data_IF_711598140338
#
_entry.id   IF_711598140338
#
_cell.length_a   1.000
_cell.length_b   1.000
_cell.length_c   1.000
_cell.angle_alpha   90.00
_cell.angle_beta   90.00
_cell.angle_gamma   90.00
#
_symmetry.space_group_name_H-M   'P 1'
#
loop_
_entity.id
_entity.type
_entity.pdbx_description
1 polymer ?
#
# COMPACT_ATOMS: atom_id res chain seq x y z
N UNK A 1 20.36 -16.14 2.43
CA UNK A 1 19.14 -16.21 3.46
C UNK A 1 18.24 -16.14 2.35
N UNK A 2 17.67 -17.50 3.46
CA UNK A 2 16.00 -17.55 2.89
C UNK A 2 14.78 -16.71 2.99
N UNK A 3 14.46 -16.65 1.64
CA UNK A 3 13.28 -16.11 1.43
C UNK A 3 11.85 -16.31 2.30
N UNK A 4 11.27 -14.90 2.58
CA UNK A 4 10.43 -15.33 3.35
C UNK A 4 8.67 -14.98 2.47
N UNK A 5 8.90 -14.81 1.64
CA UNK A 5 7.68 -14.83 0.56
C UNK A 5 8.31 -14.87 -1.01
N UNK A 6 7.97 -16.08 -1.44
CA UNK A 6 8.17 -16.97 -2.54
C UNK A 6 7.62 -16.74 -3.55
N UNK A 7 6.91 -15.90 -5.13
CA UNK A 7 6.16 -15.94 -5.49
C UNK A 7 6.50 -16.49 -7.02
N UNK A 8 6.30 -17.60 -8.23
CA UNK A 8 6.43 -17.84 -9.17
C UNK A 8 5.61 -17.95 -9.99
N UNK A 9 5.62 -17.43 -10.96
CA UNK A 9 4.28 -17.33 -12.31
C UNK A 9 2.91 -17.87 -12.09
N UNK A 10 2.35 -16.61 -11.03
CA UNK A 10 1.81 -16.96 -9.74
C UNK A 10 0.50 -15.93 -11.07
N UNK A 11 -0.33 -16.70 -11.66
CA UNK A 11 -1.54 -16.27 -12.36
C UNK A 11 -2.79 -16.60 -11.67
N UNK A 12 -3.87 -15.33 -11.67
CA UNK A 12 -5.47 -15.55 -11.01
C UNK A 12 -6.62 -14.67 -11.91
N UNK A 13 -6.94 -15.30 -12.31
CA UNK A 13 -8.44 -15.04 -12.69
C UNK A 13 -9.91 -14.67 -12.03
N UNK A 14 -10.47 -14.08 -11.63
CA UNK A 14 -11.99 -14.23 -11.17
C UNK A 14 -12.94 -14.36 -12.01
N UNK A 15 -13.74 -15.11 -11.69
CA UNK A 15 -14.89 -15.71 -12.85
C UNK A 15 -16.10 -14.95 -12.78
N UNK A 16 -16.68 -14.66 -14.13
CA UNK A 16 -16.34 -15.65 -15.36
C UNK A 16 -14.92 -15.71 -15.81
N UNK A 17 -14.05 -15.67 -15.56
CA UNK A 17 -12.45 -15.47 -16.45
C UNK A 17 -12.18 -13.84 -16.63
N UNK A 18 -11.84 -13.34 -15.51
CA UNK A 18 -11.68 -11.82 -15.61
C UNK A 18 -10.05 -11.99 -15.30
N UNK A 19 -8.94 -12.09 -16.05
CA UNK A 19 -7.41 -11.97 -15.47
C UNK A 19 -7.13 -10.68 -14.45
N UNK A 20 -6.67 -11.18 -13.17
CA UNK A 20 -6.34 -10.21 -12.66
C UNK A 20 -4.87 -10.26 -12.26
N UNK A 21 -4.26 -11.04 -12.31
CA UNK A 21 -2.39 -11.88 -12.24
C UNK A 21 -1.84 -11.88 -13.70
N UNK A 22 -1.16 -12.00 -13.84
CA UNK A 22 -0.57 -12.55 -14.89
C UNK A 22 1.16 -13.02 -14.90
N UNK A 23 1.76 -14.07 -14.81
CA UNK A 23 2.96 -14.51 -14.76
C UNK A 23 3.71 -13.84 -13.51
N UNK A 24 3.11 -13.17 -12.41
CA UNK A 24 4.13 -12.65 -11.34
C UNK A 24 5.02 -12.95 -10.83
N UNK A 25 6.21 -12.65 -10.50
CA UNK A 25 7.37 -13.31 -9.93
C UNK A 25 8.35 -12.13 -9.31
N UNK A 26 8.39 -12.61 -8.09
CA UNK A 26 9.39 -11.79 -7.04
C UNK A 26 9.11 -12.71 -6.28
N UNK A 27 10.19 -12.32 -5.38
CA UNK A 27 10.37 -12.91 -3.42
C UNK A 27 10.93 -11.56 -2.99
N UNK A 28 10.30 -12.00 -1.15
CA UNK A 28 10.89 -10.96 -0.32
C UNK A 28 11.64 -11.82 0.89
N UNK A 29 12.26 -11.34 1.34
CA UNK A 29 13.55 -11.74 2.37
C UNK A 29 13.52 -10.96 3.44
N UNK A 30 13.56 -11.75 4.66
CA UNK A 30 13.35 -11.20 6.10
C UNK A 30 14.06 -10.07 6.14
N UNK A 31 13.12 -8.64 7.11
CA UNK A 31 13.70 -7.37 7.04
C UNK A 31 12.93 -6.55 6.15
N UNK A 32 12.40 -7.19 5.00
CA UNK A 32 12.93 -6.01 3.78
C UNK A 32 11.20 -5.56 3.47
N UNK A 33 11.32 -4.45 3.16
CA UNK A 33 10.24 -2.70 3.43
C UNK A 33 10.13 -2.28 2.15
N UNK A 34 8.50 -2.78 1.23
CA UNK A 34 8.71 -3.00 0.08
C UNK A 34 7.73 -2.62 0.03
N UNK A 35 7.17 -1.75 -1.00
CA UNK A 35 6.25 -0.80 -1.65
C UNK A 35 5.52 -1.56 -2.46
N UNK A 36 4.37 -2.05 -3.07
CA UNK A 36 3.47 -2.49 -4.22
C UNK A 36 2.17 -1.14 -4.71
N UNK A 37 3.41 -0.87 -5.98
CA UNK A 37 2.63 0.34 -6.83
C UNK A 37 1.75 0.15 -7.74
N UNK A 38 1.22 0.78 -8.72
CA UNK A 38 0.47 0.52 -9.48
C UNK A 38 -1.02 1.46 -9.82
N UNK A 39 -1.47 1.24 -10.87
CA UNK A 39 -2.88 2.14 -11.01
C UNK A 39 -3.90 1.27 -10.51
N UNK A 40 -5.21 1.58 -10.26
CA UNK A 40 -6.35 0.86 -10.02
C UNK A 40 -6.92 0.35 -10.66
N UNK A 41 -7.02 -1.60 -10.07
CA UNK A 41 -7.14 -2.32 -11.07
C UNK A 41 -5.86 -3.31 -11.54
N UNK A 42 -4.60 -2.70 -11.45
CA UNK A 42 -3.57 -3.57 -11.62
C UNK A 42 -3.38 -4.89 -11.02
N UNK A 43 -4.44 -5.09 -10.00
CA UNK A 43 -4.06 -6.37 -9.54
C UNK A 43 -3.61 -6.48 -7.81
N UNK A 44 -3.18 -5.42 -7.35
CA UNK A 44 -2.39 -5.13 -6.05
C UNK A 44 -3.48 -6.13 -4.86
N UNK A 45 -4.25 -5.87 -4.35
CA UNK A 45 -5.13 -6.14 -3.26
C UNK A 45 -5.20 -7.59 -3.97
N UNK A 46 -5.84 -8.11 -5.46
CA UNK A 46 -5.29 -9.74 -5.21
C UNK A 46 -4.09 -10.47 -4.95
N UNK A 47 -3.30 -9.70 -5.79
CA UNK A 47 -1.61 -10.09 -5.18
C UNK A 47 -2.12 -10.48 -3.43
N UNK A 48 -2.42 -9.31 -2.68
CA UNK A 48 -2.43 -9.30 -1.40
C UNK A 48 -3.29 -10.45 -0.46
N UNK A 49 -4.44 -10.54 -1.08
CA UNK A 49 -5.10 -11.73 -0.96
C UNK A 49 -4.64 -12.95 -1.03
N UNK A 50 -4.14 -13.57 -2.45
CA UNK A 50 -3.54 -14.44 -2.13
C UNK A 50 -2.33 -15.00 -1.00
N UNK A 51 -1.44 -13.66 -1.34
CA UNK A 51 -0.17 -13.64 -0.11
C UNK A 51 -0.98 -14.14 1.30
N UNK A 52 -2.07 -13.66 1.62
CA UNK A 52 -2.72 -13.91 2.84
C UNK A 52 -3.37 -14.75 2.65
N UNK A 53 -3.35 -16.06 1.88
CA UNK A 53 -3.99 -17.35 1.35
C UNK A 53 -5.69 -17.15 1.62
N UNK A 54 -6.35 -16.18 1.51
CA UNK A 54 -7.17 -15.73 1.35
C UNK A 54 -8.36 -16.11 -0.22
N UNK A 55 -6.94 -16.11 -0.73
CA UNK A 55 -7.65 -16.53 -2.41
C UNK A 55 -6.78 -17.53 -2.98
N UNK A 56 -6.79 -19.03 -4.18
CA UNK A 56 -5.99 -19.67 -4.10
C UNK A 56 -5.78 -19.40 -5.70
N UNK A 57 -4.46 -19.56 -5.80
CA UNK A 57 -3.58 -19.40 -7.25
C UNK A 57 -4.39 -19.81 -8.01
N UNK A 58 -4.27 -19.35 -9.16
CA UNK A 58 -5.01 -20.38 -10.28
C UNK A 58 -3.96 -20.81 -11.07
N UNK A 59 -2.53 -20.66 -10.83
CA UNK A 59 -1.46 -21.59 -11.44
C UNK A 59 -0.29 -20.67 -10.70
N UNK A 60 1.02 -21.18 -10.69
CA UNK A 60 2.60 -20.82 -10.35
C UNK A 60 2.22 -21.64 -8.92
N UNK A 61 3.69 -21.00 -8.30
CA UNK A 61 3.86 -21.53 -6.91
C UNK A 61 4.32 -20.24 -5.64
N UNK A 62 3.01 -20.48 -5.01
CA UNK A 62 3.30 -19.54 -3.81
C UNK A 62 3.63 -19.93 -2.61
N UNK A 63 4.77 -19.60 -1.63
CA UNK A 63 5.13 -19.48 -0.43
C UNK A 63 5.19 -18.58 0.23
N UNK A 64 4.56 -18.44 1.58
CA UNK A 64 4.90 -17.33 2.53
C UNK A 64 5.28 -17.99 3.76
N UNK A 65 6.18 -17.67 4.55
CA UNK A 65 6.50 -18.20 5.62
C UNK A 65 7.15 -19.75 5.69
N UNK A 66 7.78 -19.95 4.91
CA UNK A 66 7.46 -21.49 4.68
C UNK A 66 6.34 -22.31 4.61
N UNK A 67 4.89 -21.55 4.34
CA UNK A 67 3.82 -22.22 4.03
C UNK A 67 3.49 -21.97 2.51
N UNK A 68 3.16 -23.03 1.33
CA UNK A 68 3.02 -23.93 0.34
C UNK A 68 1.55 -22.96 0.49
N UNK A 69 0.27 -22.21 -0.18
CA UNK A 69 -0.17 -21.68 -0.30
C UNK A 69 -0.93 -22.14 -1.87
N UNK A 70 -0.49 -23.13 -2.49
CA UNK A 70 -1.14 -23.98 -3.26
C UNK A 70 -1.98 -25.26 -2.60
N UNK A 71 -1.86 -24.84 -1.06
CA UNK A 71 -2.08 -26.26 -0.22
C UNK A 71 -3.39 -25.77 0.37
N UNK A 72 -4.51 -26.14 0.62
CA UNK A 72 -4.76 -25.73 1.72
C UNK A 72 -4.86 -25.75 3.00
N UNK A 73 -3.49 -27.05 3.22
CA UNK A 73 -2.89 -27.04 4.78
C UNK A 73 -1.87 -25.70 4.78
N UNK A 74 -1.39 -25.37 3.55
CA UNK A 74 -0.60 -23.77 3.97
C UNK A 74 -1.25 -22.82 3.69
N UNK A 75 -2.18 -22.63 3.08
CA UNK A 75 -3.26 -21.56 3.61
C UNK A 75 -3.86 -21.13 4.57
N UNK A 76 -4.03 -22.61 5.57
CA UNK A 76 -4.85 -22.67 6.94
C UNK A 76 -3.89 -22.15 8.07
N UNK A 77 -2.22 -22.51 7.36
CA UNK A 77 -1.15 -22.29 8.30
C UNK A 77 -0.63 -20.81 8.32
N UNK A 78 -1.03 -20.00 7.18
CA UNK A 78 0.03 -18.66 7.14
C UNK A 78 -0.80 -17.64 8.03
N UNK A 79 -1.97 -17.81 7.81
CA UNK A 79 -2.87 -16.97 9.06
C UNK A 79 -1.90 -16.73 10.70
N UNK A 80 -1.04 -17.51 10.67
CA UNK A 80 -0.62 -17.51 12.53
C UNK A 80 1.32 -17.17 11.97
N UNK A 81 1.20 -16.67 10.74
CA UNK A 81 2.71 -16.07 10.81
C UNK A 81 2.79 -14.81 9.64
N UNK A 82 1.41 -14.74 9.30
CA UNK A 82 1.43 -13.10 8.82
C UNK A 82 0.58 -12.08 9.62
N UNK A 83 0.27 -11.27 9.13
CA UNK A 83 -0.48 -9.61 9.63
C UNK A 83 -1.23 -9.38 8.51
N UNK A 84 -2.25 -8.94 8.74
CA UNK A 84 -3.17 -8.62 7.33
C UNK A 84 -4.00 -7.31 7.75
N UNK A 85 -3.66 -5.63 7.27
CA UNK A 85 -4.63 -5.19 7.60
C UNK A 85 -5.02 -4.49 5.46
N UNK A 86 -6.12 -4.41 6.07
CA UNK A 86 -7.25 -4.25 4.84
C UNK A 86 -7.40 -2.50 4.53
N UNK A 87 -8.12 -2.52 3.35
CA UNK A 87 -8.19 -0.68 2.96
C UNK A 87 -9.16 -0.33 4.15
N UNK A 88 -10.46 -1.43 4.05
CA UNK A 88 -11.66 -0.52 4.69
C UNK A 88 -11.35 -0.90 6.35
N UNK A 89 -10.89 -0.50 7.40
CA UNK A 89 -10.63 -0.89 8.72
C UNK A 89 -12.07 -1.30 9.29
N UNK A 90 -12.76 -0.72 9.04
CA UNK A 90 -14.71 -1.02 9.63
C UNK A 90 -14.87 -2.27 9.38
N UNK A 91 -14.55 -2.94 7.92
CA UNK A 91 -14.61 -4.58 7.73
C UNK A 91 -14.04 -5.24 8.38
N UNK A 92 -12.93 -5.00 9.12
CA UNK A 92 -12.07 -5.92 9.95
C UNK A 92 -12.65 -5.47 11.25
N UNK A 93 -12.63 -4.49 11.94
CA UNK A 93 -12.82 -4.69 13.19
C UNK A 93 -14.36 -4.94 13.30
N UNK A 94 -14.51 -5.91 14.42
CA UNK A 94 -15.76 -6.36 14.48
C UNK A 94 -16.24 -6.80 16.26
N UNK A 95 -15.44 -6.23 16.97
CA UNK A 95 -15.93 -6.38 18.74
C UNK A 95 -16.22 -5.13 19.04
N UNK A 96 -16.66 -5.81 20.29
CA UNK A 96 -16.82 -4.45 21.18
C UNK A 96 -16.04 -3.38 21.38
N UNK A 97 -15.13 -4.11 22.06
CA UNK A 97 -13.83 -3.07 22.91
C UNK A 97 -12.97 -3.62 21.83
N UNK A 98 -11.94 -2.38 22.35
CA UNK A 98 -10.48 -1.99 20.87
C UNK A 98 -10.04 -3.53 21.50
N UNK A 99 -9.79 -3.52 23.02
CA UNK A 99 -9.11 -5.36 23.66
C UNK A 99 -9.68 -6.01 22.85
N UNK A 100 -10.88 -6.31 22.80
CA UNK A 100 -11.76 -8.12 22.49
C UNK A 100 -10.76 -7.94 20.86
N UNK A 101 -10.84 -6.80 20.05
CA UNK A 101 -10.33 -7.15 18.55
C UNK A 101 -8.87 -6.99 18.47
N UNK A 102 -8.12 -6.78 19.39
CA UNK A 102 -6.80 -6.94 19.32
C UNK A 102 -6.48 -8.70 19.84
N UNK A 103 -7.55 -8.62 20.77
CA UNK A 103 -7.22 -10.25 21.64
C UNK A 103 -7.48 -11.39 20.22
N UNK A 104 -8.85 -10.97 19.30
CA UNK A 104 -9.15 -11.79 18.79
C UNK A 104 -7.89 -12.55 18.03
N UNK A 105 -7.20 -12.32 17.40
CA UNK A 105 -6.37 -13.21 16.62
C UNK A 105 -5.54 -14.05 17.80
N UNK A 106 -4.72 -13.68 18.99
CA UNK A 106 -4.35 -14.57 20.07
C UNK A 106 -4.89 -15.61 20.77
N UNK A 107 -6.52 -14.95 20.98
CA UNK A 107 -7.03 -15.93 21.61
C UNK A 107 -7.52 -17.42 20.12
N UNK A 108 -7.49 -16.80 18.82
CA UNK A 108 -7.77 -17.95 17.74
C UNK A 108 -6.73 -18.86 17.69
N UNK A 109 -5.30 -18.44 17.93
CA UNK A 109 -4.32 -19.35 17.83
C UNK A 109 -4.23 -19.86 19.61
N UNK A 110 -4.94 -20.23 20.14
CA UNK A 110 -5.59 -21.18 21.61
C UNK A 110 -4.42 -20.28 22.65
N UNK A 111 -3.54 -18.96 22.25
CA UNK A 111 -2.97 -19.21 23.81
C UNK A 111 -3.42 -18.98 25.03
N UNK A 112 -2.65 -19.17 26.23
CA UNK A 112 -3.24 -18.95 27.01
C UNK A 112 -3.55 -17.35 27.83
N UNK A 113 -4.14 -17.02 28.38
CA UNK A 113 -5.02 -15.78 28.76
C UNK A 113 -4.01 -14.21 29.22
N UNK A 114 -2.88 -14.91 30.52
CA UNK A 114 -1.92 -14.27 30.07
C UNK A 114 -0.82 -13.91 29.12
N UNK A 115 -1.00 -15.08 28.32
CA UNK A 115 0.10 -14.66 27.04
C UNK A 115 -0.75 -13.59 26.10
N UNK A 116 -2.06 -13.95 25.86
CA UNK A 116 -2.67 -12.81 25.43
C UNK A 116 -3.17 -11.62 25.65
N UNK A 117 -3.40 -11.24 26.77
CA UNK A 117 -3.35 -9.91 27.60
C UNK A 117 -2.15 -9.12 27.49
N UNK A 118 -0.41 -10.09 27.71
CA UNK A 118 0.53 -9.26 27.21
C UNK A 118 0.94 -8.93 25.60
N UNK A 119 0.06 -10.01 25.29
CA UNK A 119 0.35 -9.45 23.60
C UNK A 119 -0.39 -8.38 23.22
N UNK A 120 -1.48 -8.19 23.43
CA UNK A 120 -2.74 -7.03 23.33
C UNK A 120 -1.91 -6.10 23.73
N UNK A 121 -1.44 -6.04 25.23
CA UNK A 121 -0.77 -4.60 25.82
C UNK A 121 0.46 -4.22 25.05
N UNK A 122 1.65 -4.78 24.53
CA UNK A 122 2.53 -4.91 24.00
C UNK A 122 1.87 -4.23 22.11
N UNK A 123 1.10 -5.03 21.83
CA UNK A 123 0.40 -4.63 20.38
C UNK A 123 -0.26 -2.90 20.23
N UNK A 124 -0.85 -2.39 21.51
CA UNK A 124 -1.85 -1.34 21.50
C UNK A 124 -0.21 -0.54 21.58
N UNK A 125 0.79 -0.64 22.09
CA UNK A 125 1.93 0.25 23.19
C UNK A 125 2.51 0.54 21.41
N UNK A 126 2.67 -0.30 20.51
CA UNK A 126 3.57 -0.23 19.63
C UNK A 126 2.71 0.37 18.97
N UNK A 127 1.56 0.89 19.13
CA UNK A 127 0.72 2.05 17.74
C UNK A 127 0.49 3.05 18.75
N UNK A 128 1.15 2.94 19.96
CA UNK A 128 0.87 4.65 20.34
C UNK A 128 -0.33 4.59 20.91
N UNK A 129 -1.43 3.44 21.30
CA UNK A 129 -2.42 3.31 21.92
C UNK A 129 -1.97 3.15 23.78
N UNK A 130 -2.83 3.69 24.50
CA UNK A 130 -2.44 3.68 25.39
C UNK A 130 -3.86 2.63 26.63
N UNK A 131 -3.32 2.33 27.90
CA UNK A 131 -4.17 1.34 28.55
C UNK A 131 -5.83 2.22 28.43
N UNK A 132 -6.02 3.27 28.52
CA UNK A 132 -7.18 4.23 28.28
C UNK A 132 -7.54 3.87 26.95
N UNK A 133 -7.44 3.43 25.87
CA UNK A 133 -8.16 2.76 24.76
C UNK A 133 -8.70 1.08 25.30
N UNK A 134 -7.75 0.31 25.56
CA UNK A 134 -8.77 -0.71 25.91
C UNK A 134 -10.36 -0.97 25.79
N UNK A 135 -10.55 -0.60 26.72
CA UNK A 135 -12.26 -0.53 26.78
C UNK A 135 -12.90 0.88 25.97
N UNK A 136 -12.59 0.93 25.25
CA UNK A 136 -13.13 2.51 24.07
C UNK A 136 -14.04 1.13 23.15
N UNK A 137 -15.34 1.53 22.95
CA UNK A 137 -15.74 0.94 21.36
C UNK A 137 -15.28 1.23 20.24
N UNK A 138 -14.85 0.51 19.52
CA UNK A 138 -14.39 1.01 18.04
C UNK A 138 -15.10 1.82 17.15
N UNK A 139 -16.38 1.50 17.52
CA UNK A 139 -17.04 2.48 16.38
C UNK A 139 -16.74 4.22 16.72
N UNK A 140 -16.76 4.29 18.00
CA UNK A 140 -16.25 5.88 17.94
C UNK A 140 -15.21 5.88 17.80
N UNK A 141 -14.16 5.73 17.50
CA UNK A 141 -12.72 5.93 17.38
C UNK A 141 -12.28 6.65 15.51
N UNK A 142 -11.79 7.27 15.78
CA UNK A 142 -11.64 8.05 14.24
C UNK A 142 -10.51 7.32 13.88
N UNK A 143 -10.98 7.69 12.46
CA UNK A 143 -10.78 6.72 10.86
C UNK A 143 -8.90 6.46 11.61
N UNK A 144 -8.31 7.56 12.27
CA UNK A 144 -6.34 7.22 12.47
C UNK A 144 -6.41 6.04 13.63
N UNK A 145 -7.11 6.20 14.44
CA UNK A 145 -7.42 5.35 15.69
C UNK A 145 -7.82 4.16 15.23
N UNK A 146 -8.74 4.07 14.71
CA UNK A 146 -9.26 1.95 13.67
C UNK A 146 -8.09 1.83 12.95
N UNK A 147 -7.11 2.46 12.30
CA UNK A 147 -6.43 2.28 11.50
C UNK A 147 -5.03 1.60 12.39
N UNK A 148 -4.72 2.49 13.55
CA UNK A 148 -3.77 1.79 14.29
C UNK A 148 -4.37 0.06 15.26
N UNK A 149 -5.85 0.46 15.51
CA UNK A 149 -6.21 -0.86 16.28
C UNK A 149 -6.19 -1.91 14.96
N UNK A 150 -6.69 -1.76 13.96
CA UNK A 150 -6.38 -2.84 13.33
C UNK A 150 -4.62 -3.59 12.64
N UNK A 151 -3.84 -2.36 13.08
CA UNK A 151 -2.33 -2.64 12.73
C UNK A 151 -1.97 -3.12 13.91
N UNK A 152 -2.66 -2.75 15.38
CA UNK A 152 -2.16 -3.64 16.83
C UNK A 152 -2.98 -4.74 16.78
N UNK A 153 -3.83 -5.34 16.03
CA UNK A 153 -4.34 -6.40 15.86
C UNK A 153 -3.76 -7.55 15.05
N UNK A 154 -3.26 -6.94 14.22
CA UNK A 154 -1.97 -7.49 12.95
C UNK A 154 -0.84 -7.90 13.69
N UNK A 155 -0.24 -6.63 14.56
CA UNK A 155 0.86 -6.99 15.38
C UNK A 155 0.58 -7.66 16.59
N UNK A 156 -0.49 -8.24 17.16
CA UNK A 156 -0.49 -9.04 18.38
C UNK A 156 -0.49 -10.48 17.94
N UNK A 157 -0.41 -10.66 16.89
CA UNK A 157 -0.23 -12.31 16.27
C UNK A 157 1.32 -12.77 16.33
N UNK A 158 2.05 -11.32 16.55
CA UNK A 158 3.95 -11.37 16.44
C UNK A 158 4.24 -12.11 15.09
N UNK A 159 3.75 -11.53 13.64
CA UNK A 159 3.66 -11.79 12.55
C UNK A 159 5.05 -12.18 11.63
N UNK A 160 5.86 -12.90 10.91
CA UNK A 160 6.89 -12.65 10.31
C UNK A 160 6.54 -11.58 8.92
N UNK A 161 5.12 -11.35 8.78
CA UNK A 161 5.10 -10.17 7.60
C UNK A 161 3.90 -10.08 7.73
N UNK A 162 3.83 -8.48 7.85
CA UNK A 162 2.30 -7.46 7.75
C UNK A 162 2.25 -7.46 6.41
N UNK A 163 1.12 -7.65 6.04
CA UNK A 163 0.41 -6.95 4.52
C UNK A 163 -0.37 -5.99 4.68
N UNK A 164 0.16 -4.78 3.97
CA UNK A 164 -0.97 -3.47 4.12
C UNK A 164 -1.41 -3.13 3.11
N UNK A 165 -3.02 -3.32 2.87
CA UNK A 165 -3.31 -2.61 1.49
C UNK A 165 -3.91 -0.96 1.59
N UNK A 166 -3.32 -0.11 0.92
CA UNK A 166 -3.79 1.48 1.31
C UNK A 166 -4.17 1.87 2.66
N UNK A 167 -2.97 1.41 3.65
CA UNK A 167 -3.01 2.01 4.91
C UNK A 167 -2.95 3.61 4.93
N UNK A 168 -3.38 4.56 4.19
CA UNK A 168 -3.06 5.88 4.26
C UNK A 168 -4.62 6.45 3.56
N UNK A 169 -5.27 5.59 3.30
CA UNK A 169 -6.38 5.76 2.91
C UNK A 169 -7.32 6.21 3.81
N UNK A 170 -8.04 7.77 3.83
CA UNK A 170 -8.78 8.17 4.70
C UNK A 170 -7.93 9.16 6.09
N UNK A 171 -6.59 8.47 5.79
CA UNK A 171 -5.85 9.12 6.69
C UNK A 171 -5.83 11.43 6.76
N UNK A 172 -6.26 12.00 7.57
CA UNK A 172 -5.61 13.16 7.24
C UNK A 172 -3.98 13.20 7.62
N UNK A 173 -3.62 14.82 7.33
CA UNK A 173 -1.67 14.86 7.31
C UNK A 173 -1.10 14.62 8.21
N UNK A 174 -1.94 14.10 9.53
CA UNK A 174 -1.14 14.28 10.61
C UNK A 174 -1.66 12.17 11.36
N UNK A 175 -2.66 11.60 10.69
CA UNK A 175 -2.61 10.88 10.75
C UNK A 175 -1.59 9.69 9.79
N UNK A 176 -1.54 10.08 8.88
CA UNK A 176 -0.31 9.80 8.19
C UNK A 176 0.86 9.51 8.74
N UNK A 177 1.27 10.79 9.25
CA UNK A 177 2.47 10.83 9.51
C UNK A 177 2.69 9.80 11.33
N UNK A 178 1.92 9.52 12.04
CA UNK A 178 1.56 8.89 12.54
C UNK A 178 1.79 7.71 12.00
N UNK A 179 1.45 7.05 11.58
CA UNK A 179 1.15 5.78 10.63
C UNK A 179 2.88 5.31 10.57
N UNK A 180 3.22 6.54 9.46
CA UNK A 180 4.80 6.61 9.05
C UNK A 180 5.65 6.17 10.30
N UNK A 181 5.64 6.88 11.71
CA UNK A 181 6.46 6.71 12.70
C UNK A 181 6.24 5.26 13.11
N UNK A 182 4.89 4.80 13.02
CA UNK A 182 4.62 3.17 13.81
C UNK A 182 5.31 2.62 12.88
N UNK A 183 5.29 2.51 11.60
CA UNK A 183 5.84 1.58 10.46
C UNK A 183 7.50 1.64 10.91
N UNK A 184 7.91 3.16 10.33
CA UNK A 184 9.38 2.68 11.01
C UNK A 184 10.56 2.27 12.15
N UNK A 185 9.03 2.15 13.47
CA UNK A 185 9.85 1.37 14.36
C UNK A 185 9.79 0.30 14.73
N UNK A 186 8.74 -0.58 13.59
CA UNK A 186 8.38 -2.18 13.19
C UNK A 186 9.67 -2.85 12.58
N UNK A 187 10.39 -3.89 13.21
CA UNK A 187 11.35 -4.88 12.07
C UNK A 187 10.52 -5.56 11.93
N UNK A 188 9.72 -5.54 11.49
CA UNK A 188 8.98 -6.93 10.55
C UNK A 188 8.75 -6.93 9.32
N UNK A 189 8.88 -7.67 8.78
CA UNK A 189 9.09 -7.57 7.03
C UNK A 189 7.56 -7.03 6.49
N UNK A 190 7.50 -6.18 5.46
CA UNK A 190 6.20 -5.39 5.11
C UNK A 190 5.96 -5.07 3.68
N UNK A 191 4.94 -5.80 3.08
CA UNK A 191 4.65 -4.96 1.75
C UNK A 191 3.08 -4.30 1.75
N UNK A 192 3.27 -2.95 1.36
CA UNK A 192 2.63 -1.85 1.79
C UNK A 192 1.82 -1.93 0.45
N UNK A 193 0.76 -1.55 0.18
CA UNK A 193 0.24 -1.38 -1.33
C UNK A 193 -0.18 -0.33 -1.21
N UNK A 194 0.01 0.68 -1.64
CA UNK A 194 -0.68 2.20 -1.80
C UNK A 194 -0.23 3.14 -3.22
N UNK A 195 -1.83 3.50 -3.32
CA UNK A 195 -1.34 5.08 -4.77
C UNK A 195 -0.42 6.28 -3.98
N UNK A 196 -0.64 6.26 -2.83
CA UNK A 196 0.55 7.23 -2.33
C UNK A 196 1.91 7.08 -2.24
N UNK A 197 2.60 7.81 -3.38
CA UNK A 197 4.09 7.23 -4.16
C UNK A 197 5.03 7.92 -2.79
N UNK A 198 4.49 8.82 -2.65
CA UNK A 198 5.52 10.13 -1.19
C UNK A 198 5.34 9.04 -0.18
N UNK A 199 4.49 8.39 0.59
CA UNK A 199 4.46 7.12 1.64
C UNK A 199 5.23 6.10 1.10
N UNK A 200 4.85 5.96 0.07
CA UNK A 200 6.27 4.28 -0.20
C UNK A 200 7.28 4.73 -0.28
N UNK A 201 7.54 6.10 -0.72
CA UNK A 201 8.97 6.47 -0.83
C UNK A 201 9.78 6.98 0.23
N UNK A 202 9.09 7.40 1.27
CA UNK A 202 9.19 7.41 2.80
C UNK A 202 9.87 6.16 3.64
N UNK A 203 8.33 5.48 3.54
CA UNK A 203 8.08 3.86 4.12
C UNK A 203 8.97 2.80 3.74
N UNK A 204 9.13 2.36 2.53
CA UNK A 204 9.95 1.37 1.36
C UNK A 204 10.98 1.74 1.09
N UNK A 205 12.28 0.36 1.30
CA UNK A 205 13.20 0.62 0.26
C UNK A 205 13.44 0.06 -1.08
N UNK A 206 12.22 -0.98 -1.20
CA UNK A 206 12.37 -1.56 -2.83
C UNK A 206 10.68 -1.54 -3.26
N UNK A 207 10.67 -1.33 -4.55
CA UNK A 207 8.93 -0.94 -5.03
C UNK A 207 8.97 -1.73 -5.77
N UNK A 208 7.83 -2.95 -6.10
CA UNK A 208 7.11 -3.56 -7.34
C UNK A 208 6.28 -3.11 -7.78
N UNK A 209 6.29 -2.43 -9.31
CA UNK A 209 5.25 -2.25 -10.27
C UNK A 209 4.57 -2.77 -10.88
N UNK A 210 2.85 -3.02 -10.11
CA UNK A 210 2.32 -4.17 -10.99
C UNK A 210 1.15 -3.02 -12.15
N UNK A 211 1.29 -3.63 -13.25
CA UNK A 211 0.26 -3.15 -13.90
C UNK A 211 -0.45 -4.14 -14.89
N UNK A 212 -1.49 -4.12 -15.22
CA UNK A 212 -2.67 -5.07 -15.75
C UNK A 212 -2.35 -6.34 -15.48
N UNK A 213 -2.34 -6.57 -14.28
CA UNK A 213 -1.78 -7.93 -14.01
C UNK A 213 -0.17 -8.40 -13.68
N UNK A 214 0.49 -7.43 -14.35
CA UNK A 214 1.68 -7.83 -14.79
C UNK A 214 2.99 -7.24 -13.46
N UNK A 215 4.05 -7.76 -13.47
CA UNK A 215 5.24 -7.32 -12.25
C UNK A 215 5.84 -6.56 -13.27
N UNK A 216 5.88 -4.94 -13.71
CA UNK A 216 6.11 -4.45 -14.50
C UNK A 216 8.21 -4.03 -14.26
N UNK A 217 7.80 -3.55 -13.03
CA UNK A 217 9.31 -3.10 -12.49
C UNK A 217 9.56 -3.73 -10.59
N UNK A 218 10.90 -4.02 -11.08
CA UNK A 218 11.12 -4.67 -9.21
C UNK A 218 12.84 -3.85 -9.27
N UNK A 219 12.74 -2.87 -8.24
CA UNK A 219 13.94 -2.91 -7.74
C UNK A 219 14.15 -1.38 -6.54
N UNK A 220 15.13 -0.75 -6.28
CA UNK A 220 15.38 0.50 -5.30
C UNK A 220 13.96 1.16 -5.55
N UNK A 221 13.58 1.53 -4.15
CA UNK A 221 12.53 2.38 -4.34
C UNK A 221 12.86 4.07 -5.00
N UNK A 222 13.99 3.88 -4.42
CA UNK A 222 14.98 5.69 -5.31
C UNK A 222 14.96 5.55 -6.48
N UNK A 223 15.53 4.22 -7.56
CA UNK A 223 15.58 3.95 -8.92
C UNK A 223 14.31 4.18 -9.58
N UNK A 224 13.04 3.24 -8.65
CA UNK A 224 11.96 3.20 -9.32
C UNK A 224 11.02 3.86 -9.75
N UNK A 225 10.63 5.20 -8.52
CA UNK A 225 10.16 5.70 -8.38
C UNK A 225 10.60 6.99 -8.97
N UNK A 226 12.11 7.34 -9.20
CA UNK A 226 12.72 8.44 -9.97
C UNK A 226 12.29 8.57 -11.38
N UNK A 227 12.47 7.35 -12.28
CA UNK A 227 12.13 7.30 -13.07
C UNK A 227 10.55 7.27 -14.20
N UNK A 228 10.81 9.02 -14.25
CA UNK A 228 9.68 9.48 -14.93
C UNK A 228 8.87 8.83 -15.82
N UNK A 229 9.65 8.44 -16.83
CA UNK A 229 9.06 7.81 -18.19
C UNK A 229 8.54 6.41 -17.76
N UNK A 230 9.12 5.79 -17.28
CA UNK A 230 8.47 4.39 -16.40
C UNK A 230 6.89 4.64 -15.61
N UNK A 231 6.94 5.87 -14.75
CA UNK A 231 5.93 6.54 -14.18
C UNK A 231 5.11 6.62 -15.11
N UNK A 232 5.50 7.64 -15.76
CA UNK A 232 4.24 7.80 -16.83
C UNK A 232 3.45 6.56 -17.74
N UNK A 233 4.39 6.24 -17.96
CA UNK A 233 3.88 4.51 -18.88
C UNK A 233 2.88 3.90 -18.30
N UNK A 234 2.60 3.71 -16.75
CA UNK A 234 2.15 2.99 -15.73
C UNK A 234 0.64 3.74 -15.63
N UNK A 235 0.48 5.23 -15.80
CA UNK A 235 -0.06 6.20 -15.17
C UNK A 235 0.05 6.30 -13.84
N UNK A 236 1.89 6.48 -13.70
CA UNK A 236 1.47 7.18 -12.08
C UNK A 236 2.43 8.33 -11.86
N UNK A 237 2.74 9.32 -11.28
CA UNK A 237 3.21 10.39 -11.17
C UNK A 237 4.57 10.18 -9.77
N UNK A 238 5.61 11.17 -10.69
CA UNK A 238 6.82 11.24 -9.69
C UNK A 238 6.75 11.62 -8.18
N UNK A 239 7.21 11.05 -6.95
CA UNK A 239 6.58 11.53 -6.03
C UNK A 239 7.54 13.08 -5.87
N UNK A 240 6.69 13.88 -5.00
CA UNK A 240 7.02 15.03 -4.98
C UNK A 240 8.32 15.48 -4.64
N UNK A 241 8.74 14.54 -3.60
CA UNK A 241 10.45 14.94 -2.83
C UNK A 241 11.46 14.18 -4.07
N UNK A 242 11.15 13.50 -5.21
CA UNK A 242 11.72 13.20 -6.30
C UNK A 242 12.01 14.37 -7.38
N UNK A 243 11.22 14.61 -7.65
CA UNK A 243 10.65 15.60 -8.71
C UNK A 243 11.46 16.87 -8.98
N UNK A 244 11.98 17.52 -7.93
CA UNK A 244 12.63 18.47 -7.25
C UNK A 244 14.30 17.97 -7.35
N UNK A 245 14.74 16.98 -7.79
CA UNK A 245 16.57 16.40 -7.64
C UNK A 245 16.65 16.55 -8.96
N UNK A 246 16.00 16.35 -10.43
CA UNK A 246 15.88 16.02 -12.02
C UNK A 246 16.09 16.99 -12.47
N UNK A 247 15.27 18.05 -12.57
CA UNK A 247 14.98 19.07 -13.69
C UNK A 247 15.87 19.81 -13.27
N UNK A 248 16.87 19.86 -15.27
CA UNK A 248 18.32 20.90 -15.52
C UNK A 248 16.61 21.82 -15.74
N UNK A 249 16.86 23.45 -15.29
CA UNK A 249 16.27 24.08 -15.41
C UNK A 249 16.18 24.05 -17.25
N UNK A 250 14.71 24.28 -17.74
CA UNK A 250 14.42 24.35 -18.79
C UNK A 250 14.49 25.68 -19.03
N UNK A 251 15.47 26.19 -20.00
CA UNK A 251 15.58 27.43 -20.42
C UNK A 251 14.71 28.37 -20.64
N UNK A 252 14.31 29.20 -20.75
CA UNK A 252 13.02 29.74 -20.49
C UNK A 252 13.36 30.53 -22.20
N UNK A 253 12.78 30.02 -23.31
CA UNK A 253 12.29 30.16 -24.52
C UNK A 253 12.06 31.81 -24.16
N UNK A 254 12.69 32.92 -25.00
CA UNK A 254 12.09 34.23 -24.99
C UNK A 254 10.83 34.11 -25.30
N UNK A 255 10.15 34.64 -24.77
CA UNK A 255 8.85 35.01 -25.74
C UNK A 255 9.01 36.03 -26.98
N UNK A 256 8.51 35.34 -28.32
CA UNK A 256 8.50 36.37 -29.20
C UNK A 256 7.54 37.56 -29.22
N UNK A 257 8.53 38.31 -29.55
CA UNK A 257 8.17 40.00 -29.56
C UNK A 257 6.78 39.80 -30.54
N UNK A 258 5.81 40.83 -30.09
CA UNK A 258 4.53 40.64 -31.15
C UNK A 258 5.21 41.69 -32.19
N UNK A 259 4.62 41.64 -33.03
CA UNK A 259 4.83 42.54 -34.41
C UNK A 259 4.03 43.75 -33.95
N UNK A 260 4.24 45.57 -34.43
CA UNK A 260 3.77 46.54 -34.30
C UNK A 260 3.05 46.59 -34.84
N UNK A 261 1.63 47.08 -33.95
CA UNK A 261 0.59 47.72 -35.01
C UNK A 261 0.81 49.21 -36.00
N UNK A 262 0.66 48.75 -36.79
CA UNK A 262 0.66 49.67 -37.85
C UNK A 262 -1.05 50.62 -37.74
N UNK A 263 -0.72 51.97 -37.57
CA UNK A 263 -1.66 52.85 -37.60
C UNK A 263 -1.87 53.03 -39.04
N UNK A 264 -3.18 53.06 -39.54
CA UNK A 264 -3.16 53.08 -40.91
C UNK A 264 -4.70 54.05 -40.80
N UNK A 265 -4.40 55.17 -41.10
CA UNK A 265 -5.43 56.61 -41.08
C UNK A 265 -6.57 56.48 -42.11
N UNK A 266 -7.45 56.97 -41.89
CA UNK A 266 -8.91 57.31 -42.55
C UNK A 266 -9.02 57.71 -43.97
N UNK A 267 -9.68 57.17 -44.26
CA UNK A 267 -10.85 57.91 -45.21
C UNK A 267 -12.31 58.09 -45.29
N UNK A 268 -12.65 58.79 -45.14
CA UNK A 268 -14.26 59.47 -44.97
C UNK A 268 -15.18 58.90 -46.58
N UNK A 269 -15.84 58.79 -46.69
CA UNK A 269 -16.84 59.33 -47.70
C UNK A 269 -18.45 58.39 -47.25
N UNK A 270 -19.54 59.11 -46.92
CA UNK A 270 -20.81 58.83 -47.39
C UNK A 270 -21.34 59.71 -48.17
N UNK A 271 -22.24 59.31 -49.31
CA UNK A 271 -23.72 58.93 -48.86
C UNK A 271 -24.34 58.07 -50.36
N UNK A 272 -25.26 57.73 -50.17
CA UNK A 272 -26.96 57.63 -50.63
C UNK A 272 -27.16 56.70 -51.70
N UNK A 273 -28.95 56.39 -50.95
CA UNK A 273 -29.92 56.35 -51.74
C UNK A 273 -29.93 54.35 -52.86
N UNK A 274 -31.02 53.81 -52.52
CA UNK A 274 -32.09 53.71 -52.88
C UNK A 274 -32.69 52.50 -52.15
#
# INVERSE_FOLDING_TARGET
MSCLVEVEHLAYAYPPGHPALRDVTFHLRHGERVGLIGPNGAGKTTLLLILAGLLEAAAGAVAVAGCDLCTAAGRRQVHRKLGVVFQNTDDQILNATVEDDVAFGPLNLGLPREAVEARVRSALARVGLGEAYRARIPFHLSAGEKRRVAIAGALALEPQILLLDEPTSDLDPRGRRELREILEGLSVTRLISSHNLEFVFETCERVLLLDEGRLCADGPAIEVLADADLMLRHGLEVPPSLAGAGRPARAATPAAAAPPHRHGTDFNATPTHA
#
